data_IF_740550043265
#
_entry.id   IF_740550043265
#
_cell.length_a   1.000
_cell.length_b   1.000
_cell.length_c   1.000
_cell.angle_alpha   90.00
_cell.angle_beta   90.00
_cell.angle_gamma   90.00
#
_symmetry.space_group_name_H-M   'P 1'
#
loop_
_entity.id
_entity.type
_entity.pdbx_description
1 polymer ?
#
# COMPACT_ATOMS: atom_id res chain seq x y z
N UNK A 1 -1.49 11.83 28.81
CA UNK A 1 -0.74 11.62 30.25
C UNK A 1 -0.71 10.36 30.23
N UNK A 2 -1.64 9.52 29.68
CA UNK A 2 -1.49 7.92 30.13
C UNK A 2 -0.39 7.18 28.84
N UNK A 3 -0.52 7.91 28.17
CA UNK A 3 0.53 6.89 26.43
C UNK A 3 1.27 7.68 26.71
N UNK A 4 1.60 9.06 26.95
CA UNK A 4 2.99 9.42 27.12
C UNK A 4 3.64 8.52 28.24
N UNK A 5 3.48 8.17 29.37
CA UNK A 5 3.99 7.19 30.34
C UNK A 5 4.42 6.06 29.78
N UNK A 6 2.93 5.55 29.33
CA UNK A 6 3.18 4.18 28.73
C UNK A 6 4.35 3.78 27.27
N UNK A 7 4.63 5.22 26.31
CA UNK A 7 5.12 5.09 25.78
C UNK A 7 7.10 5.40 26.56
N UNK A 8 7.01 6.20 27.49
CA UNK A 8 8.20 6.49 28.46
C UNK A 8 8.75 4.88 29.03
N UNK A 9 7.71 4.16 29.79
CA UNK A 9 8.06 2.91 30.29
C UNK A 9 7.99 2.05 29.48
N UNK A 10 7.88 1.86 27.84
CA UNK A 10 8.33 1.07 26.87
C UNK A 10 9.27 1.18 26.11
N UNK A 11 10.01 3.00 26.40
CA UNK A 11 11.33 3.47 25.12
C UNK A 11 12.32 2.93 26.44
N UNK A 12 12.30 2.55 27.51
CA UNK A 12 13.18 2.13 28.59
C UNK A 12 13.91 1.00 29.36
N UNK A 13 12.94 0.03 29.07
CA UNK A 13 12.40 -1.37 29.35
C UNK A 13 13.53 -2.21 29.18
N UNK A 14 14.68 -1.70 28.50
CA UNK A 14 16.10 -2.69 28.56
C UNK A 14 16.94 -2.38 29.76
N UNK A 15 18.27 -3.27 29.66
CA UNK A 15 19.02 -3.20 30.48
C UNK A 15 19.45 -1.70 30.58
N UNK A 16 19.56 -0.81 31.99
CA UNK A 16 20.36 -0.14 32.54
C UNK A 16 19.42 1.25 32.04
N UNK A 17 18.17 1.06 31.39
CA UNK A 17 17.29 2.54 30.78
C UNK A 17 17.30 2.33 29.36
N UNK A 18 18.39 1.13 28.96
CA UNK A 18 18.49 1.75 27.39
C UNK A 18 17.12 1.05 26.44
N UNK A 19 17.26 1.24 25.48
CA UNK A 19 15.70 0.77 24.65
C UNK A 19 16.64 -0.75 24.58
N UNK A 20 15.91 -1.46 24.60
CA UNK A 20 15.68 -3.34 24.20
C UNK A 20 16.21 -3.35 23.36
N UNK A 21 18.04 -4.12 23.25
CA UNK A 21 18.32 -4.35 22.17
C UNK A 21 18.28 -5.81 21.62
N UNK A 22 18.31 -6.12 20.42
CA UNK A 22 17.83 -7.31 19.88
C UNK A 22 16.57 -7.70 19.15
N UNK A 23 16.00 -8.77 19.17
CA UNK A 23 14.67 -8.88 18.66
C UNK A 23 13.18 -8.27 19.03
N UNK A 24 13.49 -8.29 20.67
CA UNK A 24 12.46 -7.56 21.75
C UNK A 24 12.65 -6.25 21.34
N UNK A 25 13.64 -5.36 21.04
CA UNK A 25 14.06 -4.51 20.47
C UNK A 25 13.16 -3.81 19.29
N UNK A 26 13.25 -4.82 18.52
CA UNK A 26 12.67 -4.52 16.97
C UNK A 26 11.24 -4.53 17.05
N UNK A 27 10.57 -5.60 17.61
CA UNK A 27 9.28 -5.85 18.11
C UNK A 27 8.51 -4.71 18.50
N UNK A 28 9.26 -3.94 19.76
CA UNK A 28 8.41 -2.93 19.86
C UNK A 28 8.81 -1.65 19.00
N UNK A 29 9.88 -1.59 18.90
CA UNK A 29 9.91 -0.38 17.48
C UNK A 29 8.60 -0.42 16.37
N UNK A 30 8.50 -1.52 16.39
CA UNK A 30 7.52 -2.46 14.81
C UNK A 30 6.14 -1.38 15.46
N UNK A 31 6.10 -2.48 16.73
CA UNK A 31 4.46 -1.84 17.46
C UNK A 31 4.02 -0.87 17.37
N UNK A 32 5.54 0.52 18.03
CA UNK A 32 5.45 1.91 18.13
C UNK A 32 4.68 2.17 16.75
N UNK A 33 6.23 2.27 15.92
CA UNK A 33 5.65 2.64 14.40
C UNK A 33 4.28 2.14 13.51
N UNK A 34 3.86 1.21 13.74
CA UNK A 34 2.58 0.61 13.44
C UNK A 34 1.49 1.24 13.73
N UNK A 35 1.21 1.72 15.02
CA UNK A 35 0.87 2.77 15.85
C UNK A 35 0.72 3.89 15.26
N UNK A 36 1.94 4.82 15.12
CA UNK A 36 1.72 5.87 14.65
C UNK A 36 1.30 6.30 13.42
N UNK A 37 1.84 4.95 12.27
CA UNK A 37 1.39 4.82 11.06
C UNK A 37 -0.31 4.91 10.87
N UNK A 38 -0.67 3.97 11.81
CA UNK A 38 -2.31 4.12 11.67
C UNK A 38 -2.71 5.73 11.94
N UNK A 39 -2.30 6.19 13.46
CA UNK A 39 -2.89 7.62 13.72
C UNK A 39 -2.22 8.65 12.24
N UNK A 40 -1.85 8.10 11.48
CA UNK A 40 -1.36 9.13 10.63
C UNK A 40 -2.42 8.98 9.60
N UNK A 41 -2.61 7.70 8.83
CA UNK A 41 -3.46 7.25 7.86
C UNK A 41 -4.87 7.87 8.66
N UNK A 42 -5.45 7.70 9.74
CA UNK A 42 -6.41 7.93 10.33
C UNK A 42 -6.77 9.82 10.16
N UNK A 43 -5.81 10.24 10.92
CA UNK A 43 -5.54 11.50 10.43
C UNK A 43 -5.82 12.02 8.95
N UNK A 44 -5.25 11.80 7.93
CA UNK A 44 -5.72 11.88 6.76
C UNK A 44 -6.52 11.46 5.91
N UNK A 45 -7.71 10.60 6.58
CA UNK A 45 -8.66 9.67 6.44
C UNK A 45 -9.70 10.95 7.02
N UNK A 46 -9.41 11.78 7.95
CA UNK A 46 -10.80 12.70 8.71
C UNK A 46 -10.09 13.98 7.82
N UNK A 47 -8.92 14.43 7.68
CA UNK A 47 -8.82 15.88 6.62
C UNK A 47 -9.48 15.41 5.14
N UNK A 48 -9.65 14.56 4.60
CA UNK A 48 -10.60 13.95 3.50
C UNK A 48 -11.28 13.79 3.58
N UNK A 49 -12.25 13.27 4.57
CA UNK A 49 -13.59 13.56 4.97
C UNK A 49 -13.96 15.36 5.16
N UNK A 50 -12.82 15.73 5.60
CA UNK A 50 -13.32 17.74 5.86
C UNK A 50 -13.22 17.85 4.92
N UNK A 51 -12.80 17.91 4.24
CA UNK A 51 -12.68 18.56 2.97
C UNK A 51 -13.58 18.17 1.85
N UNK A 52 -14.34 17.14 1.28
CA UNK A 52 -14.74 16.09 0.89
C UNK A 52 -16.47 16.86 0.11
N UNK A 53 -16.09 17.63 -0.64
CA UNK A 53 -16.91 18.45 -1.67
C UNK A 53 -17.04 19.91 -0.92
N UNK A 54 -16.36 20.26 -0.27
CA UNK A 54 -16.05 21.72 0.02
C UNK A 54 -14.99 22.04 -0.25
N UNK A 55 -14.12 21.84 -0.32
CA UNK A 55 -12.82 22.21 -0.92
C UNK A 55 -13.41 22.62 -2.57
N UNK A 56 -14.30 21.59 -3.19
CA UNK A 56 -14.74 21.61 -4.47
C UNK A 56 -15.86 22.65 -4.70
N UNK A 57 -16.86 23.18 -3.98
CA UNK A 57 -17.57 24.09 -3.90
C UNK A 57 -17.01 25.41 -3.73
N UNK A 58 -16.15 25.67 -2.48
CA UNK A 58 -15.19 26.88 -2.29
C UNK A 58 -14.44 27.58 -3.87
N UNK A 59 -13.43 26.46 -4.13
CA UNK A 59 -12.67 26.72 -5.46
C UNK A 59 -13.10 27.25 -6.86
N UNK A 60 -14.54 26.24 -6.86
CA UNK A 60 -15.86 26.77 -8.09
C UNK A 60 -15.93 27.91 -7.56
N UNK A 61 -16.26 28.57 -6.68
CA UNK A 61 -16.83 29.61 -6.18
C UNK A 61 -16.07 31.06 -6.04
N UNK A 62 -14.59 30.61 -6.63
CA UNK A 62 -13.45 31.86 -6.35
C UNK A 62 -13.12 31.72 -8.37
N UNK A 63 -13.72 30.64 -8.40
CA UNK A 63 -12.86 30.94 -10.04
C UNK A 63 -11.67 29.99 -10.02
N UNK A 64 -11.07 29.22 -9.38
CA UNK A 64 -9.88 28.07 -9.30
C UNK A 64 -9.92 27.10 -10.38
N UNK A 65 -9.32 27.14 -10.94
CA UNK A 65 -8.79 25.93 -12.39
C UNK A 65 -9.11 25.07 -11.05
N UNK A 66 -9.88 23.49 -12.13
CA UNK A 66 -10.02 21.82 -11.01
C UNK A 66 -9.09 21.51 -10.99
N UNK A 67 -8.06 21.14 -11.32
CA UNK A 67 -6.73 21.19 -10.89
C UNK A 67 -5.70 21.38 -9.76
N UNK A 68 -5.78 22.49 -9.56
CA UNK A 68 -5.45 23.44 -8.16
C UNK A 68 -6.85 22.92 -7.16
N UNK A 69 -7.96 23.09 -7.36
CA UNK A 69 -9.01 22.48 -6.14
C UNK A 69 -9.05 20.96 -6.53
N UNK A 70 -9.06 20.04 -7.29
CA UNK A 70 -8.66 18.59 -6.96
C UNK A 70 -6.99 18.13 -6.27
N UNK A 71 -6.24 18.85 -6.09
CA UNK A 71 -5.20 18.89 -5.37
C UNK A 71 -4.66 19.05 -4.43
N UNK A 72 -6.04 20.13 -3.77
CA UNK A 72 -5.64 21.06 -2.13
C UNK A 72 -5.94 19.65 -1.34
N UNK A 73 -6.84 19.09 -0.76
CA UNK A 73 -6.96 18.52 0.18
C UNK A 73 -5.70 18.02 0.49
N UNK A 74 -5.22 16.96 -0.92
CA UNK A 74 -4.26 16.32 -0.62
C UNK A 74 -2.72 17.00 -0.01
N UNK A 75 -2.10 18.45 -0.61
CA UNK A 75 -1.92 19.55 -0.38
C UNK A 75 -1.39 19.54 0.91
N UNK A 76 -2.53 20.02 1.56
CA UNK A 76 -2.77 19.92 3.02
C UNK A 76 -2.06 18.42 3.69
N UNK A 77 -2.60 17.63 3.33
CA UNK A 77 -1.99 16.14 3.86
C UNK A 77 -0.29 16.42 3.80
N UNK A 78 -0.13 16.43 2.68
CA UNK A 78 1.63 16.34 2.44
C UNK A 78 2.19 17.78 3.41
N UNK A 79 1.99 18.29 3.82
CA UNK A 79 2.39 19.38 4.15
C UNK A 79 2.41 19.78 5.72
N UNK A 80 1.40 18.40 6.71
CA UNK A 80 1.51 18.15 8.02
C UNK A 80 2.80 17.85 8.09
N UNK A 81 2.89 17.62 9.91
CA UNK A 81 3.81 17.01 10.29
C UNK A 81 3.84 15.49 10.43
N UNK A 82 2.03 15.03 10.46
CA UNK A 82 1.94 14.02 10.63
C UNK A 82 2.08 12.83 9.55
N UNK A 83 2.30 13.55 8.51
CA UNK A 83 2.89 13.04 6.94
C UNK A 83 4.37 12.77 7.28
N UNK A 84 5.41 13.81 7.63
CA UNK A 84 6.76 13.32 8.01
C UNK A 84 6.67 12.21 8.85
N UNK A 85 6.22 12.42 10.32
CA UNK A 85 5.83 11.39 10.88
C UNK A 85 5.87 9.94 10.47
N UNK A 86 4.44 9.98 9.47
CA UNK A 86 4.35 8.80 9.21
C UNK A 86 5.19 7.76 8.02
N UNK A 87 6.24 8.83 7.52
CA UNK A 87 7.62 8.62 6.71
C UNK A 87 8.38 7.95 7.50
N UNK A 88 8.99 8.41 8.55
CA UNK A 88 9.42 8.14 9.68
C UNK A 88 9.03 6.58 10.26
N UNK A 89 7.82 6.48 10.60
CA UNK A 89 7.77 5.47 10.99
C UNK A 89 7.57 4.43 9.72
N UNK A 90 7.73 4.62 8.73
CA UNK A 90 7.78 4.06 7.56
C UNK A 90 9.22 2.87 7.61
N UNK A 91 9.85 3.72 7.59
CA UNK A 91 11.78 3.52 7.90
C UNK A 91 11.54 2.53 9.29
N UNK A 92 11.19 3.05 9.96
CA UNK A 92 11.28 1.90 11.47
C UNK A 92 10.89 1.02 10.92
N UNK A 93 9.89 1.06 10.47
CA UNK A 93 9.13 -0.14 10.09
C UNK A 93 9.73 -1.49 9.55
N UNK A 94 10.73 -0.75 8.07
CA UNK A 94 11.42 -1.40 7.16
C UNK A 94 12.74 -1.78 8.38
N UNK A 95 12.99 -1.27 9.39
CA UNK A 95 14.51 -1.57 9.99
C UNK A 95 14.22 -2.77 10.86
N UNK A 96 12.59 -2.33 11.36
CA UNK A 96 12.20 -3.56 12.58
C UNK A 96 12.28 -5.18 11.47
N UNK A 97 11.57 -4.67 10.28
CA UNK A 97 11.50 -6.38 9.70
C UNK A 97 12.81 -6.77 9.59
N UNK A 98 13.16 -6.17 9.22
CA UNK A 98 15.19 -6.28 8.74
C UNK A 98 15.66 -7.15 9.96
N UNK A 99 15.52 -6.10 10.79
CA UNK A 99 16.00 -6.95 12.08
C UNK A 99 15.44 -8.27 12.65
N UNK A 100 13.71 -8.68 12.65
CA UNK A 100 13.19 -9.46 12.87
C UNK A 100 12.94 -10.85 11.64
N UNK A 101 13.87 -10.90 10.50
CA UNK A 101 13.89 -11.65 9.74
C UNK A 101 12.42 -11.58 8.57
N UNK A 102 11.70 -10.84 9.15
CA UNK A 102 9.91 -11.33 7.96
C UNK A 102 10.51 -10.49 6.86
N UNK A 103 9.45 -11.33 6.00
CA UNK A 103 9.23 -11.19 4.70
C UNK A 103 9.12 -9.83 4.32
N UNK A 104 9.63 -9.34 2.95
CA UNK A 104 9.66 -8.17 3.05
C UNK A 104 8.56 -7.32 1.93
N UNK A 105 7.47 -7.84 2.51
CA UNK A 105 6.12 -7.32 1.90
C UNK A 105 5.60 -6.07 2.81
N UNK A 106 5.20 -5.20 2.50
CA UNK A 106 4.53 -3.76 2.52
C UNK A 106 2.97 -3.46 2.86
N UNK A 107 2.25 -3.47 3.03
CA UNK A 107 0.93 -3.53 2.57
C UNK A 107 0.80 -2.15 3.34
N UNK A 108 0.02 -1.32 1.72
CA UNK A 108 0.19 0.17 1.44
C UNK A 108 -1.42 0.22 1.79
N UNK A 109 -2.38 -0.71 0.84
CA UNK A 109 -4.03 -0.53 0.68
C UNK A 109 -3.98 -1.74 1.07
N UNK A 110 -4.92 -2.20 2.13
CA UNK A 110 -5.25 -3.59 2.21
C UNK A 110 -6.38 -4.21 1.09
N UNK A 111 -6.79 -4.97 1.42
CA UNK A 111 -8.13 -5.79 0.33
C UNK A 111 -7.25 -7.41 -0.48
N UNK A 112 -8.75 -7.59 -0.75
CA UNK A 112 -8.19 -8.82 -1.49
C UNK A 112 -8.92 -9.33 -3.01
N UNK A 113 -8.40 -10.06 -3.68
CA UNK A 113 -8.92 -9.90 -4.77
C UNK A 113 -7.94 -11.53 -5.15
N UNK A 114 -9.28 -12.34 -5.62
CA UNK A 114 -8.83 -13.73 -6.04
C UNK A 114 -9.41 -14.14 -7.82
N UNK A 115 -8.59 -14.97 -8.36
CA UNK A 115 -8.93 -15.38 -9.85
C UNK A 115 -9.00 -14.18 -10.68
N UNK A 116 -7.74 -13.74 -10.56
CA UNK A 116 -7.38 -12.41 -11.30
C UNK A 116 -5.95 -12.63 -12.27
N UNK A 117 -6.24 -11.98 -13.47
CA UNK A 117 -4.75 -12.17 -14.06
C UNK A 117 -3.46 -11.92 -13.52
N UNK A 118 -1.92 -11.82 -13.67
CA UNK A 118 -1.27 -11.34 -12.98
C UNK A 118 -0.88 -10.28 -14.16
N UNK A 119 -0.23 -9.49 -14.10
CA UNK A 119 0.61 -8.67 -15.57
C UNK A 119 1.85 -8.09 -15.30
N UNK A 120 2.69 -8.00 -15.72
CA UNK A 120 4.01 -7.11 -15.64
C UNK A 120 3.80 -5.82 -16.09
N UNK A 121 4.30 -4.58 -15.58
CA UNK A 121 4.40 -2.86 -16.46
C UNK A 121 5.52 -2.65 -15.85
N UNK A 122 6.17 -1.98 -16.63
CA UNK A 122 7.07 -1.01 -16.07
C UNK A 122 6.49 0.07 -15.46
N UNK A 123 5.48 0.90 -15.11
CA UNK A 123 4.82 2.28 -14.98
C UNK A 123 3.32 2.02 -15.11
N UNK A 124 2.68 2.87 -13.93
CA UNK A 124 1.27 2.84 -14.15
C UNK A 124 1.00 4.02 -15.22
N UNK A 125 1.11 3.32 -16.04
CA UNK A 125 0.04 4.77 -17.32
C UNK A 125 -0.75 3.93 -18.16
N UNK A 126 -1.89 4.70 -18.11
CA UNK A 126 -3.17 4.34 -18.97
C UNK A 126 -2.64 4.28 -20.38
N UNK A 127 -1.69 4.78 -21.12
CA UNK A 127 -1.56 4.67 -22.31
C UNK A 127 -0.31 3.61 -22.69
N UNK A 128 -0.59 2.19 -21.68
CA UNK A 128 0.23 1.11 -21.53
C UNK A 128 -0.78 0.68 -22.49
N UNK A 129 -0.68 -0.43 -23.50
CA UNK A 129 -1.16 -1.24 -23.86
C UNK A 129 -1.56 -2.47 -23.45
N UNK A 130 -1.14 -2.53 -22.22
CA UNK A 130 -1.16 -3.78 -21.26
C UNK A 130 -3.06 -3.00 -20.46
N UNK A 131 -2.83 -2.01 -20.05
CA UNK A 131 -3.22 -1.50 -19.29
C UNK A 131 -4.42 -1.11 -19.71
N UNK A 132 -4.33 -0.54 -20.45
CA UNK A 132 -5.57 0.01 -21.39
C UNK A 132 -6.30 -1.44 -22.22
N UNK A 133 -5.96 -2.41 -22.16
CA UNK A 133 -6.61 -3.36 -22.61
C UNK A 133 -7.28 -4.56 -21.31
N UNK A 134 -6.97 -3.86 -20.17
CA UNK A 134 -8.03 -4.44 -19.22
C UNK A 134 -9.30 -4.23 -18.96
N UNK A 135 -10.01 -5.10 -18.31
CA UNK A 135 -11.66 -4.64 -18.54
C UNK A 135 -12.15 -5.29 -17.14
N UNK A 136 -13.43 -4.60 -16.65
CA UNK A 136 -13.92 -5.12 -15.89
C UNK A 136 -14.37 -6.79 -15.82
N UNK A 137 -14.46 -7.26 -17.14
CA UNK A 137 -14.68 -8.70 -17.17
C UNK A 137 -13.71 -9.95 -17.37
N UNK A 138 -12.43 -9.08 -17.45
CA UNK A 138 -10.77 -9.73 -17.29
C UNK A 138 -9.78 -8.86 -16.22
N UNK A 139 -10.48 -8.33 -15.25
CA UNK A 139 -9.44 -8.25 -14.12
C UNK A 139 -7.80 -8.42 -14.18
N UNK A 140 -7.14 -7.26 -13.54
CA UNK A 140 -5.63 -7.70 -13.37
C UNK A 140 -4.74 -6.98 -12.10
N UNK A 141 -4.30 -7.61 -11.63
CA UNK A 141 -3.33 -7.71 -10.59
C UNK A 141 -2.26 -7.18 -11.28
N UNK A 142 -1.42 -6.08 -11.02
CA UNK A 142 -0.61 -5.03 -12.07
C UNK A 142 0.76 -5.90 -11.15
N UNK A 143 2.10 -5.97 -11.51
CA UNK A 143 3.03 -6.26 -11.43
C UNK A 143 4.13 -5.00 -11.63
N UNK A 144 4.03 -3.91 -10.83
CA UNK A 144 4.67 -2.14 -11.32
C UNK A 144 6.52 -2.61 -11.12
N UNK A 145 7.36 -2.21 -11.75
CA UNK A 145 8.64 -2.00 -11.80
C UNK A 145 9.23 -0.76 -11.12
N UNK A 146 8.56 0.72 -11.81
CA UNK A 146 8.96 1.71 -11.10
C UNK A 146 7.23 2.62 -11.09
N UNK A 147 7.17 3.13 -9.96
CA UNK A 147 5.92 4.40 -9.82
C UNK A 147 7.36 5.90 -9.06
N UNK A 148 6.62 6.99 -9.49
CA UNK A 148 7.54 8.42 -9.52
C UNK A 148 6.22 9.05 -7.89
N UNK A 149 5.17 8.14 -8.25
CA UNK A 149 4.43 8.83 -6.92
C UNK A 149 3.56 10.17 -7.50
N UNK A 150 3.13 9.95 -8.41
CA UNK A 150 2.38 11.17 -9.48
C UNK A 150 1.29 10.34 -10.56
N UNK A 151 1.60 8.90 -9.83
CA UNK A 151 0.41 8.51 -10.84
C UNK A 151 -1.08 8.13 -10.31
N UNK A 152 -1.92 8.18 -11.31
CA UNK A 152 -3.72 8.23 -11.37
C UNK A 152 -3.89 6.61 -11.24
N UNK A 153 -4.56 5.93 -10.03
CA UNK A 153 -4.68 4.53 -10.29
C UNK A 153 -6.21 4.67 -10.85
N UNK A 154 -6.94 5.91 -11.30
CA UNK A 154 -8.76 6.04 -11.67
C UNK A 154 -8.62 6.48 -12.99
N UNK A 155 -7.33 6.54 -13.36
CA UNK A 155 -6.85 6.89 -14.66
C UNK A 155 -6.48 5.44 -15.75
N UNK A 156 -6.12 4.16 -14.83
CA UNK A 156 -5.68 2.84 -15.01
C UNK A 156 -7.13 1.98 -15.67
N UNK A 157 -8.50 2.87 -15.72
CA UNK A 157 -9.51 1.50 -16.27
C UNK A 157 -9.87 0.73 -14.78
N UNK A 158 -11.12 0.59 -15.11
CA UNK A 158 -11.62 -0.43 -13.89
C UNK A 158 -11.24 -1.96 -13.90
N UNK A 159 -10.44 -2.75 -15.07
CA UNK A 159 -9.55 -3.63 -14.70
C UNK A 159 -8.05 -3.59 -14.59
N UNK A 160 -8.22 -2.93 -13.43
CA UNK A 160 -6.76 -2.46 -12.00
C UNK A 160 -7.44 -3.45 -10.90
N UNK A 161 -7.55 -4.80 -10.91
CA UNK A 161 -7.62 -5.31 -9.38
C UNK A 161 -6.96 -4.94 -8.48
N UNK A 162 -5.73 -4.88 -8.32
CA UNK A 162 -4.81 -4.71 -7.33
C UNK A 162 -3.25 -4.27 -8.17
N UNK A 163 -2.46 -3.93 -7.23
CA UNK A 163 -1.21 -3.30 -7.49
C UNK A 163 0.17 -3.67 -7.14
N UNK A 164 0.88 -4.70 -6.87
CA UNK A 164 2.11 -4.77 -6.65
C UNK A 164 3.71 -4.24 -6.86
N UNK A 165 3.71 -3.54 -6.49
CA UNK A 165 5.59 -1.94 -6.55
C UNK A 165 6.46 -2.81 -6.13
N UNK A 166 7.44 -2.81 -7.50
CA UNK A 166 8.63 -4.14 -6.93
C UNK A 166 9.76 -3.32 -6.22
N UNK A 167 9.60 -1.96 -5.72
CA UNK A 167 10.53 -1.42 -4.70
C UNK A 167 9.26 -0.67 -3.47
N UNK A 168 10.04 -0.28 -2.72
CA UNK A 168 9.48 0.70 -1.49
C UNK A 168 8.47 2.10 -1.93
N UNK A 169 7.40 2.19 -1.18
CA UNK A 169 6.68 3.35 -1.56
C UNK A 169 6.28 3.89 -0.33
N UNK A 170 6.21 5.07 0.01
CA UNK A 170 5.42 5.59 1.29
C UNK A 170 4.48 5.01 1.28
N UNK A 171 3.80 5.22 2.53
CA UNK A 171 2.02 4.70 2.64
C UNK A 171 1.67 6.01 2.35
N UNK A 172 2.00 6.96 2.59
CA UNK A 172 1.03 8.33 2.38
C UNK A 172 1.42 9.38 1.04
N UNK A 173 2.39 8.01 0.28
CA UNK A 173 2.54 8.80 -1.47
C UNK A 173 0.96 8.76 -1.83
N UNK A 174 1.25 9.39 -2.73
CA UNK A 174 -0.05 10.15 -3.98
C UNK A 174 -0.73 8.55 -4.50
N UNK A 175 -0.16 7.88 -4.80
CA UNK A 175 -0.10 6.74 -5.22
C UNK A 175 -1.44 5.87 -4.37
N UNK A 176 -0.63 5.71 -3.04
CA UNK A 176 -1.38 4.82 -1.66
C UNK A 176 -2.52 5.56 -1.71
N UNK A 177 -2.69 7.09 -2.02
CA UNK A 177 -3.74 7.80 -1.01
C UNK A 177 -4.77 7.72 -2.40
N UNK A 178 -4.48 7.45 -3.45
CA UNK A 178 -5.15 7.01 -4.70
C UNK A 178 -5.76 5.58 -4.54
N UNK A 179 -4.91 5.06 -4.45
CA UNK A 179 -4.94 3.78 -4.68
C UNK A 179 -6.58 3.50 -3.56
N UNK A 180 -6.06 3.80 -2.49
CA UNK A 180 -7.02 4.05 -0.66
C UNK A 180 -8.56 4.28 -1.49
N UNK A 181 -8.54 5.60 -2.34
CA UNK A 181 -9.70 6.51 -2.55
C UNK A 181 -10.17 5.57 -3.67
N UNK A 182 -9.81 4.53 -4.47
CA UNK A 182 -9.97 3.94 -5.28
C UNK A 182 -10.27 2.21 -5.28
N UNK A 183 -9.94 2.01 -3.79
CA UNK A 183 -10.55 0.68 -3.23
C UNK A 183 -9.55 -0.54 -4.02
N UNK A 184 -8.55 0.06 -4.12
CA UNK A 184 -7.77 -1.20 -4.85
C UNK A 184 -6.37 -1.14 -4.13
N UNK A 185 -6.12 -2.88 -3.83
CA UNK A 185 -5.42 -3.25 -3.15
C UNK A 185 -4.02 -2.53 -3.78
N UNK A 186 -2.98 -2.50 -2.58
CA UNK A 186 -1.87 -2.10 -2.86
C UNK A 186 -0.81 -2.33 -1.94
N UNK A 187 0.36 -3.38 -2.44
CA UNK A 187 1.65 -4.08 -1.58
C UNK A 187 2.85 -3.20 -2.41
N UNK A 188 3.76 -3.26 -1.93
CA UNK A 188 5.29 -3.01 -2.28
C UNK A 188 6.48 -3.57 -1.39
N UNK A 189 6.75 -4.33 -2.48
CA UNK A 189 7.53 -5.64 -2.31
C UNK A 189 9.55 -5.18 -1.86
N UNK A 190 10.06 -5.18 -0.98
CA UNK A 190 11.33 -4.47 -0.65
C UNK A 190 11.85 -5.89 -0.73
N UNK A 191 11.94 -6.98 -0.86
CA UNK A 191 12.78 -8.07 -1.05
C UNK A 191 12.73 -8.71 -2.42
N UNK A 192 13.94 -8.62 -3.06
CA UNK A 192 14.06 -9.46 -4.32
C UNK A 192 13.61 -10.33 -4.60
N UNK A 193 13.69 -11.20 -3.79
CA UNK A 193 13.38 -12.74 -3.78
C UNK A 193 11.90 -13.05 -4.33
N UNK A 194 11.20 -12.27 -3.65
CA UNK A 194 9.62 -11.96 -3.45
C UNK A 194 9.49 -11.52 -4.79
N UNK A 195 10.08 -10.38 -5.32
CA UNK A 195 9.66 -9.80 -6.55
C UNK A 195 9.99 -11.50 -7.82
N UNK A 196 11.83 -11.84 -7.92
CA UNK A 196 11.09 -12.60 -8.43
C UNK A 196 10.13 -13.97 -8.67
N UNK A 197 9.89 -13.99 -7.54
CA UNK A 197 8.81 -15.24 -7.31
C UNK A 197 7.52 -14.55 -7.86
N UNK A 198 6.98 -13.50 -7.80
CA UNK A 198 5.79 -12.62 -8.58
C UNK A 198 6.08 -12.70 -9.74
N UNK A 199 7.50 -12.04 -10.50
CA UNK A 199 7.60 -12.35 -12.24
C UNK A 199 8.00 -13.65 -11.90
N UNK A 200 7.95 -14.74 -11.33
CA UNK A 200 7.95 -16.23 -11.99
C UNK A 200 6.42 -17.11 -11.89
N UNK A 201 5.51 -16.45 -11.45
CA UNK A 201 4.33 -16.78 -11.24
C UNK A 201 3.66 -16.45 -12.96
N UNK A 202 4.03 -14.96 -13.08
CA UNK A 202 3.72 -14.07 -13.99
C UNK A 202 4.02 -14.73 -15.71
N UNK A 203 5.30 -15.47 -15.48
CA UNK A 203 6.03 -16.35 -16.95
C UNK A 203 5.44 -17.41 -16.54
N UNK A 204 4.99 -18.36 -15.45
CA UNK A 204 4.32 -19.80 -15.58
C UNK A 204 3.27 -19.35 -16.40
N UNK A 205 2.70 -18.39 -16.65
CA UNK A 205 1.10 -18.12 -17.57
C UNK A 205 0.30 -19.20 -16.10
N UNK A 206 0.50 -19.42 -14.73
CA UNK A 206 -0.58 -19.71 -14.22
C UNK A 206 -1.66 -19.02 -14.15
N UNK A 207 -2.88 -19.80 -14.48
CA UNK A 207 -4.24 -19.25 -14.84
C UNK A 207 -4.76 -18.76 -13.53
N UNK A 208 -4.61 -17.16 -13.39
CA UNK A 208 -5.24 -16.74 -12.44
C UNK A 208 -4.18 -16.99 -10.99
N UNK A 209 -4.61 -15.69 -10.44
CA UNK A 209 -3.69 -15.76 -9.30
C UNK A 209 -4.88 -14.96 -8.02
N UNK A 210 -4.53 -15.38 -6.91
CA UNK A 210 -5.34 -14.76 -5.43
C UNK A 210 -4.08 -13.93 -4.65
N UNK A 211 -4.40 -12.66 -4.75
CA UNK A 211 -4.03 -11.73 -3.88
C UNK A 211 -4.16 -10.73 -2.92
N UNK A 212 -3.65 -11.27 -1.52
CA UNK A 212 -3.69 -11.13 -0.67
C UNK A 212 -3.12 -10.17 0.00
N UNK A 213 -3.46 -8.75 0.24
CA UNK A 213 -2.74 -7.65 0.67
C UNK A 213 -3.82 -7.57 2.48
N UNK A 214 -2.93 -7.72 3.39
CA UNK A 214 -3.02 -7.85 4.97
C UNK A 214 -2.06 -7.13 5.62
N UNK A 215 -2.26 -6.03 6.57
CA UNK A 215 -1.15 -5.45 7.50
C UNK A 215 -0.58 -6.89 7.94
N UNK A 216 -1.25 -7.96 8.32
CA UNK A 216 -0.49 -9.47 8.80
C UNK A 216 -0.14 -10.12 7.97
N UNK A 217 -1.18 -10.23 6.84
CA UNK A 217 -0.68 -11.30 5.91
C UNK A 217 -0.87 -11.09 4.48
N UNK A 218 0.42 -11.11 3.67
CA UNK A 218 0.38 -11.01 2.44
C UNK A 218 0.60 -12.02 1.59
N UNK A 219 0.14 -12.67 0.76
CA UNK A 219 0.10 -13.78 0.12
C UNK A 219 -0.09 -13.06 -1.72
N UNK A 220 0.85 -13.79 -2.54
CA UNK A 220 0.30 -14.05 -3.83
C UNK A 220 0.66 -15.83 -4.17
N UNK A 221 -0.71 -16.10 -4.61
CA UNK A 221 -0.83 -17.29 -4.91
C UNK A 221 -1.33 -17.72 -6.46
N UNK A 222 -0.91 -18.71 -6.89
CA UNK A 222 -1.66 -19.51 -8.22
C UNK A 222 -3.29 -19.38 -7.46
N UNK A 223 -4.08 -18.93 -8.26
CA UNK A 223 -5.41 -19.21 -7.93
C UNK A 223 -6.13 -20.78 -8.31
N UNK A 224 -6.25 -21.61 -7.17
CA UNK A 224 -6.91 -22.98 -7.33
C UNK A 224 -8.06 -22.95 -8.18
N UNK A 225 -8.00 -22.73 -9.59
CA UNK A 225 -8.55 -23.07 -10.17
C UNK A 225 -9.77 -24.14 -10.57
N UNK A 226 -10.89 -24.16 -9.82
CA UNK A 226 -11.85 -25.80 -9.73
C UNK A 226 -11.66 -26.18 -10.44
N UNK A 227 -10.81 -27.52 -10.89
CA UNK A 227 -10.67 -28.46 -11.59
C UNK A 227 -11.43 -29.52 -11.00
N UNK A 228 -12.54 -29.41 -11.27
CA UNK A 228 -14.00 -30.00 -11.04
C UNK A 228 -13.63 -31.63 -12.27
N UNK A 229 -12.94 -31.68 -12.86
CA UNK A 229 -13.03 -32.97 -13.82
C UNK A 229 -12.61 -34.46 -13.30
N UNK A 230 -13.53 -35.29 -12.94
CA UNK A 230 -13.57 -37.02 -13.05
C UNK A 230 -13.81 -37.33 -11.95
N UNK A 231 -14.83 -37.77 -11.89
CA UNK A 231 -15.11 -39.03 -11.20
C UNK A 231 -16.44 -39.99 -11.94
N UNK A 232 -15.88 -40.66 -12.60
CA UNK A 232 -16.87 -41.55 -13.64
C UNK A 232 -18.01 -42.67 -12.48
N UNK A 233 -19.50 -42.77 -13.14
CA UNK A 233 -20.12 -43.50 -12.36
C UNK A 233 -21.20 -44.05 -13.23
#
# INVERSE_FOLDING_TARGET
GHVAHQAGELATAGVGGMPPAGDEGALRVRAVAERARRAAEDYCALLSELFDGRAEALGNSLGMDGGTVAVFTEGQIRASVVFQSAKLASHLLRAARAATGEAGWDCLVPGEVDGVRLVSVERLDPSDPIIAALTAGDPAVLLVSGADGDEEVSTCGPGVAGILLCHALPHLSHLALRARQAGVPLVAIEDPELVAHAQGLERQGTGRVRFVAQPSNVSLDASEGGGGGGGGG
#
